data_IF_015365418508
#
_entry.id   IF_015365418508
#
_cell.length_a   1.000
_cell.length_b   1.000
_cell.length_c   1.000
_cell.angle_alpha   90.00
_cell.angle_beta   90.00
_cell.angle_gamma   90.00
#
_symmetry.space_group_name_H-M   'P 1'
#
loop_
_entity.id
_entity.type
_entity.pdbx_description
1 polymer ?
#
# COMPACT_ATOMS: atom_id res chain seq x y z
N UNK A 1 -6.51 23.52 5.21
CA UNK A 1 -5.47 22.98 4.81
C UNK A 1 -5.02 21.42 5.18
N UNK A 2 -4.39 21.04 4.69
CA UNK A 2 -3.81 19.20 4.52
C UNK A 2 -3.39 19.11 5.75
N UNK A 3 -3.74 17.96 6.55
CA UNK A 3 -3.19 17.89 7.76
C UNK A 3 -1.94 17.05 7.90
N UNK A 4 -1.15 17.09 8.49
CA UNK A 4 0.53 16.89 8.43
C UNK A 4 0.15 15.27 8.43
N UNK A 5 -0.78 14.55 8.64
CA UNK A 5 -0.65 13.20 8.29
C UNK A 5 -0.70 13.25 6.64
N UNK A 6 -1.85 13.85 6.05
CA UNK A 6 -1.88 13.53 4.81
C UNK A 6 -0.86 13.95 4.26
N UNK A 7 -0.10 15.03 4.43
CA UNK A 7 1.08 15.42 3.85
C UNK A 7 2.18 14.63 3.80
N UNK A 8 2.47 13.70 5.08
CA UNK A 8 3.39 12.45 4.96
C UNK A 8 2.65 11.31 4.04
N UNK A 9 1.54 10.85 4.11
CA UNK A 9 1.15 9.85 3.30
C UNK A 9 1.03 10.11 2.21
N UNK A 10 0.81 11.40 1.48
CA UNK A 10 1.47 11.83 0.17
C UNK A 10 2.73 12.04 -0.27
N UNK A 11 3.88 12.13 0.72
CA UNK A 11 5.29 11.68 0.41
C UNK A 11 5.55 10.46 0.30
N UNK A 12 5.20 9.59 1.46
CA UNK A 12 5.19 8.31 1.16
C UNK A 12 4.59 7.57 0.25
N UNK A 13 3.32 7.69 -0.76
CA UNK A 13 2.47 7.42 -1.54
C UNK A 13 3.69 7.80 -2.83
N UNK A 14 3.97 9.04 -2.88
CA UNK A 14 5.04 9.11 -4.17
C UNK A 14 6.25 8.34 -3.70
N UNK A 15 7.06 8.02 -3.00
CA UNK A 15 8.11 7.49 -2.88
C UNK A 15 7.83 5.96 -3.21
N UNK A 16 6.80 5.15 -2.92
CA UNK A 16 6.36 3.77 -3.01
C UNK A 16 5.94 3.74 -4.86
N UNK A 17 5.06 4.91 -5.67
CA UNK A 17 5.19 4.73 -6.61
C UNK A 17 6.05 4.87 -7.66
N UNK A 18 7.45 5.93 -7.29
CA UNK A 18 8.96 6.33 -7.69
C UNK A 18 10.31 5.01 -7.69
N UNK A 19 9.70 5.04 -6.31
CA UNK A 19 11.47 3.91 -5.97
C UNK A 19 10.87 2.81 -6.12
N UNK A 20 9.68 2.09 -6.36
CA UNK A 20 8.93 0.86 -6.32
C UNK A 20 8.14 0.21 -6.97
N UNK A 21 8.26 1.35 -8.16
CA UNK A 21 7.30 0.83 -9.17
C UNK A 21 7.27 -0.13 -10.24
N UNK A 22 8.69 -1.14 -9.71
CA UNK A 22 9.08 -2.11 -10.44
C UNK A 22 8.61 -3.19 -10.15
N UNK A 23 8.38 -3.03 -8.77
CA UNK A 23 7.67 -4.54 -7.95
C UNK A 23 6.71 -3.89 -7.13
N UNK A 24 6.09 -2.85 -7.03
CA UNK A 24 4.23 -2.47 -6.34
C UNK A 24 3.34 -2.01 -7.20
N UNK A 25 2.60 -1.80 -7.69
CA UNK A 25 1.74 -1.11 -8.06
C UNK A 25 0.77 -0.68 -7.02
N UNK A 26 1.07 0.49 -6.63
CA UNK A 26 0.52 1.50 -5.69
C UNK A 26 -0.81 2.13 -6.03
N UNK A 27 -2.08 2.01 -5.33
CA UNK A 27 -3.52 2.75 -5.93
C UNK A 27 -4.18 3.47 -4.98
N UNK A 28 -5.02 4.27 -5.15
CA UNK A 28 -5.83 4.75 -4.22
C UNK A 28 -7.34 5.03 -4.18
N UNK A 29 -7.77 3.78 -3.99
CA UNK A 29 -9.28 3.65 -4.59
C UNK A 29 -10.10 4.69 -4.18
N UNK A 30 -11.03 5.14 -4.73
CA UNK A 30 -11.87 6.58 -4.16
C UNK A 30 -11.36 7.87 -4.28
N UNK A 31 -9.63 7.77 -4.42
CA UNK A 31 -9.02 9.19 -4.55
C UNK A 31 -9.02 9.42 -2.84
N UNK A 32 -9.17 8.08 -1.59
CA UNK A 32 -8.75 8.38 -0.26
C UNK A 32 -7.49 8.11 0.24
N UNK A 33 -6.32 9.18 0.44
CA UNK A 33 -5.44 9.08 0.70
C UNK A 33 -5.12 8.14 2.20
N UNK A 34 -6.16 7.89 2.78
CA UNK A 34 -5.90 7.14 3.84
C UNK A 34 -5.99 5.37 3.20
N UNK A 35 -6.10 4.93 2.49
CA UNK A 35 -6.77 3.75 1.92
C UNK A 35 -5.86 3.56 0.33
N UNK A 36 -5.31 2.64 0.63
CA UNK A 36 -4.37 2.04 -0.52
C UNK A 36 -4.41 0.73 -0.61
N UNK A 37 -4.65 0.39 -1.90
CA UNK A 37 -4.41 -1.07 -2.41
C UNK A 37 -3.16 -1.11 -3.18
N UNK A 38 -1.89 -1.95 -2.58
CA UNK A 38 -1.12 -2.34 -3.45
C UNK A 38 -0.79 -4.06 -3.83
N UNK A 39 -0.43 -3.85 -5.10
CA UNK A 39 -0.63 -5.47 -5.72
C UNK A 39 1.28 -5.46 -6.21
N UNK A 40 1.25 -6.66 -6.19
CA UNK A 40 2.61 -7.18 -6.16
C UNK A 40 2.80 -8.85 -6.78
N UNK A 41 4.00 -9.00 -7.06
CA UNK A 41 4.56 -10.18 -7.59
C UNK A 41 4.71 -11.12 -6.41
N UNK A 42 4.43 -12.54 -5.96
CA UNK A 42 4.88 -13.47 -4.94
C UNK A 42 6.69 -13.54 -5.83
N UNK A 43 7.66 -13.55 -4.15
CA UNK A 43 9.05 -13.78 -4.75
C UNK A 43 9.70 -14.60 -5.10
N UNK A 44 10.75 -14.53 -5.92
CA UNK A 44 11.47 -15.96 -7.26
C UNK A 44 12.30 -16.68 -5.96
N UNK A 45 12.19 -18.19 -6.07
CA UNK A 45 12.52 -19.20 -5.30
C UNK A 45 11.38 -19.73 -4.15
N UNK A 46 10.04 -18.68 -4.62
CA UNK A 46 9.23 -19.39 -3.31
C UNK A 46 7.90 -19.95 -3.93
N UNK A 47 7.29 -21.10 -3.13
CA UNK A 47 6.13 -21.68 -3.60
C UNK A 47 5.09 -20.44 -4.16
N UNK A 48 4.87 -18.98 -4.13
CA UNK A 48 4.39 -18.06 -4.31
C UNK A 48 4.65 -17.30 -5.53
N UNK A 49 5.88 -18.11 -6.19
CA UNK A 49 6.61 -17.30 -7.52
C UNK A 49 5.67 -17.30 -8.85
N UNK A 50 5.52 -16.43 -9.18
CA UNK A 50 4.56 -16.09 -10.22
C UNK A 50 2.96 -15.35 -9.62
N UNK A 51 2.43 -15.70 -8.45
CA UNK A 51 1.45 -14.98 -7.83
C UNK A 51 1.67 -13.68 -7.92
N UNK A 52 0.20 -13.31 -7.94
CA UNK A 52 -0.74 -12.12 -8.15
C UNK A 52 -0.86 -12.01 -6.44
N UNK A 53 -0.69 -10.39 -6.07
CA UNK A 53 -1.46 -10.38 -4.66
C UNK A 53 -1.58 -9.49 -4.35
N UNK A 54 -2.95 -8.87 -3.72
CA UNK A 54 -3.45 -7.28 -3.20
C UNK A 54 -3.24 -7.34 -1.65
N UNK A 55 -2.57 -6.66 -1.47
CA UNK A 55 -2.96 -5.65 -0.27
C UNK A 55 -3.15 -4.34 -0.44
N UNK A 56 -4.27 -4.81 1.27
CA UNK A 56 -4.91 -3.54 1.55
C UNK A 56 -4.53 -2.56 2.67
N UNK A 57 -4.23 -1.46 2.78
CA UNK A 57 -3.50 -0.59 3.88
C UNK A 57 -4.47 0.63 4.27
N UNK A 58 -5.57 0.50 5.10
CA UNK A 58 -6.28 1.60 5.70
C UNK A 58 -5.49 2.58 6.96
N UNK A 59 -5.41 3.62 7.21
CA UNK A 59 -4.88 4.56 7.86
C UNK A 59 -6.26 5.34 8.75
N UNK A 60 -5.90 4.94 10.02
CA UNK A 60 -6.83 5.59 10.96
C UNK A 60 -6.45 7.29 11.19
N UNK A 61 -7.33 8.44 11.51
CA UNK A 61 -7.16 9.52 11.84
C UNK A 61 -5.96 10.12 12.78
N UNK A 62 -5.66 8.90 13.61
CA UNK A 62 -5.20 9.04 14.77
C UNK A 62 -3.32 8.32 14.19
N UNK A 63 -3.44 7.96 12.73
CA UNK A 63 -2.12 7.92 12.53
C UNK A 63 -1.21 8.79 12.81
N UNK A 64 -0.73 8.85 14.05
CA UNK A 64 0.29 9.71 14.41
C UNK A 64 2.22 9.01 14.02
N UNK A 65 3.02 9.39 14.19
CA UNK A 65 4.53 8.63 13.66
C UNK A 65 4.99 7.44 13.98
N UNK A 66 4.03 6.64 14.62
CA UNK A 66 4.22 5.37 15.19
C UNK A 66 3.23 4.37 14.33
N UNK A 67 4.49 3.52 13.75
CA UNK A 67 3.86 2.77 12.81
C UNK A 67 2.90 1.94 13.33
N UNK A 68 2.27 1.90 14.38
CA UNK A 68 1.15 0.56 15.28
C UNK A 68 0.30 0.94 14.69
N UNK A 69 -0.16 2.08 13.97
CA UNK A 69 -1.90 2.02 13.77
C UNK A 69 -2.15 2.03 12.14
N UNK A 70 -1.44 1.42 11.59
CA UNK A 70 -1.65 0.79 10.28
C UNK A 70 -1.98 -0.51 9.99
N UNK A 71 -3.04 -0.66 9.87
CA UNK A 71 -4.43 -1.22 9.78
C UNK A 71 -4.21 -2.36 8.13
N UNK A 72 -3.40 -3.36 8.17
CA UNK A 72 -3.18 -4.22 7.21
C UNK A 72 -3.85 -5.10 6.83
N UNK A 73 -4.62 -5.51 6.00
CA UNK A 73 -5.36 -6.53 5.09
C UNK A 73 -4.76 -6.96 3.98
N UNK A 74 -4.81 -8.48 4.05
CA UNK A 74 -5.02 -9.33 2.92
C UNK A 74 -6.00 -9.43 2.08
N UNK A 75 -5.98 -8.89 0.47
CA UNK A 75 -7.32 -9.02 -0.02
C UNK A 75 -7.82 -9.89 -0.70
N UNK A 76 -6.34 -10.37 -1.51
CA UNK A 76 -6.67 -11.91 -1.86
C UNK A 76 -5.63 -12.21 -2.85
N UNK A 77 -5.71 -13.48 -3.44
CA UNK A 77 -4.90 -14.09 -4.25
C UNK A 77 -5.51 -13.36 -5.42
N UNK A 78 -4.77 -13.13 -6.83
CA UNK A 78 -5.13 -12.57 -8.07
C UNK A 78 -5.25 -14.06 -8.84
N UNK A 79 -6.55 -14.62 -9.10
CA UNK A 79 -6.26 -15.71 -10.04
C UNK A 79 -5.86 -15.28 -11.20
N UNK A 80 -5.04 -16.20 -11.99
CA UNK A 80 -4.90 -15.58 -13.67
C UNK A 80 -6.09 -16.40 -14.37
#
# INVERSE_FOLDING_TARGET
MQSRMAKRLQKDLEQMQKAYADQFNVRMPNNDIKHWIVAFEGAKGTLYQGEKFELQFKFSNEYVELLILIQLFFLMKLAN
#
